data_IF_068700803423
#
_entry.id   IF_068700803423
#
_cell.length_a   1.000
_cell.length_b   1.000
_cell.length_c   1.000
_cell.angle_alpha   90.00
_cell.angle_beta   90.00
_cell.angle_gamma   90.00
#
_symmetry.space_group_name_H-M   'P 1'
#
loop_
_entity.id
_entity.type
_entity.pdbx_description
1 polymer ?
#
# COMPACT_ATOMS: atom_id res chain seq x y z
N UNK A 1 -4.92 6.70 12.49
CA UNK A 1 -5.00 6.61 11.15
C UNK A 1 -3.72 5.96 10.56
N UNK A 2 -4.12 4.66 10.13
CA UNK A 2 -2.72 4.31 8.76
C UNK A 2 -3.25 4.99 7.87
N UNK A 3 -2.38 5.55 7.01
CA UNK A 3 -2.50 6.43 5.99
C UNK A 3 -1.81 5.57 4.44
N UNK A 4 -1.81 4.75 4.88
CA UNK A 4 -1.53 3.78 3.84
C UNK A 4 -1.62 2.12 3.76
N UNK A 5 -2.08 1.89 5.11
CA UNK A 5 -3.11 0.06 4.85
C UNK A 5 -3.73 0.21 5.46
N UNK A 6 -3.74 -1.81 5.89
CA UNK A 6 -4.82 -1.95 7.29
C UNK A 6 -3.67 -2.58 7.99
N UNK A 7 -3.97 -2.41 9.58
CA UNK A 7 -3.03 -3.29 10.48
C UNK A 7 -4.21 -4.20 10.78
N UNK A 8 -3.89 -5.48 11.30
CA UNK A 8 -5.26 -6.32 12.44
C UNK A 8 -3.92 -6.93 13.29
N UNK A 9 -4.38 -6.91 14.54
CA UNK A 9 -3.56 -6.77 15.93
C UNK A 9 -4.38 -8.63 16.18
N UNK A 10 -3.93 -9.47 16.86
CA UNK A 10 -4.08 -10.17 16.90
C UNK A 10 -4.26 -10.59 18.25
N UNK A 11 -5.11 -11.32 19.05
CA UNK A 11 -5.15 -11.54 20.71
C UNK A 11 -4.13 -11.78 21.19
N UNK A 12 -2.51 -12.50 20.73
CA UNK A 12 -1.36 -12.46 21.12
C UNK A 12 -0.61 -11.20 21.01
N UNK A 13 -0.45 -10.32 20.40
CA UNK A 13 -0.41 -8.97 20.19
C UNK A 13 0.36 -9.33 19.11
N UNK A 14 0.72 -10.14 18.13
CA UNK A 14 1.17 -10.11 16.57
C UNK A 14 0.07 -9.09 15.90
N UNK A 15 0.66 -8.69 14.71
CA UNK A 15 0.30 -7.96 14.13
C UNK A 15 0.60 -8.09 12.49
N UNK A 16 -0.81 -8.28 11.70
CA UNK A 16 -0.51 -8.11 10.59
C UNK A 16 -0.40 -6.66 9.77
N UNK A 17 0.23 -6.55 8.57
CA UNK A 17 0.03 -5.03 7.86
C UNK A 17 0.04 -5.20 6.29
N UNK A 18 -1.27 -4.81 6.09
CA UNK A 18 -0.94 -4.90 4.61
C UNK A 18 -1.01 -3.70 4.25
N UNK A 19 -0.17 -3.07 2.72
CA UNK A 19 -0.50 -1.60 2.15
C UNK A 19 -1.44 -1.59 1.33
N UNK A 20 -1.94 -0.21 1.03
CA UNK A 20 -2.91 0.00 0.32
C UNK A 20 -2.41 -0.59 -1.26
N UNK A 21 -2.85 -1.23 -2.17
CA UNK A 21 -2.47 -1.16 -3.53
C UNK A 21 -2.03 0.36 -4.15
N UNK A 22 -0.57 0.36 -4.30
CA UNK A 22 0.82 1.29 -5.10
C UNK A 22 0.73 2.19 -4.21
N UNK A 23 0.75 1.99 -2.48
CA UNK A 23 1.11 2.51 -1.67
C UNK A 23 2.88 2.70 -1.75
N UNK A 24 3.31 3.38 -1.53
CA UNK A 24 5.25 3.65 -0.75
C UNK A 24 5.35 4.78 -0.40
N UNK A 25 5.93 4.60 0.27
CA UNK A 25 6.70 5.54 1.72
C UNK A 25 6.39 5.02 3.11
N UNK A 26 6.11 6.51 4.18
CA UNK A 26 6.17 5.75 5.69
C UNK A 26 4.82 5.90 6.31
N UNK A 27 4.06 4.75 6.95
CA UNK A 27 3.13 4.71 7.66
C UNK A 27 3.05 4.97 9.23
N UNK A 28 2.46 5.65 9.43
CA UNK A 28 2.33 5.30 11.16
C UNK A 28 1.25 4.73 11.62
N UNK A 29 0.99 4.13 12.99
CA UNK A 29 0.32 3.78 13.91
C UNK A 29 0.83 3.83 15.49
N UNK A 30 -0.31 5.06 16.35
CA UNK A 30 -0.46 5.06 17.45
C UNK A 30 -0.76 4.14 18.49
N UNK A 31 -0.33 3.30 19.01
CA UNK A 31 -0.57 2.31 20.03
C UNK A 31 -0.36 2.34 21.58
N UNK A 32 -1.83 1.74 22.32
CA UNK A 32 -1.46 1.49 23.97
C UNK A 32 -1.10 0.60 24.52
N UNK A 33 -0.48 0.23 24.99
CA UNK A 33 -0.03 -0.57 25.90
C UNK A 33 -0.61 -1.05 27.16
N UNK A 34 -0.98 -2.05 28.02
CA UNK A 34 -0.75 -1.87 29.22
C UNK A 34 -0.97 -3.17 29.80
N UNK A 35 -0.36 -2.78 31.29
CA UNK A 35 -0.53 -4.38 32.18
C UNK A 35 -1.65 -4.54 32.91
N UNK A 36 -2.60 -3.38 32.96
CA UNK A 36 -3.92 -3.47 34.10
C UNK A 36 -3.20 -2.73 34.85
N UNK A 37 -2.57 -1.73 35.49
CA UNK A 37 -2.67 -0.72 36.04
C UNK A 37 -2.02 0.21 35.51
N UNK A 38 -1.22 0.33 34.32
CA UNK A 38 -0.51 1.80 33.78
C UNK A 38 -1.13 1.34 32.20
N UNK A 39 -1.27 2.45 31.73
CA UNK A 39 -1.02 2.79 30.24
C UNK A 39 0.16 4.12 29.61
N UNK A 40 0.75 2.92 28.73
CA UNK A 40 1.50 3.94 27.79
C UNK A 40 1.56 3.90 26.58
N UNK A 41 1.74 5.44 25.73
CA UNK A 41 1.39 5.41 24.28
C UNK A 41 2.53 5.13 23.46
N UNK A 42 2.63 4.43 22.28
CA UNK A 42 4.10 4.44 21.73
C UNK A 42 3.36 4.86 20.10
N UNK A 43 4.33 4.94 19.30
CA UNK A 43 4.44 5.07 17.68
C UNK A 43 5.00 3.53 17.20
N UNK A 44 4.40 3.46 16.36
CA UNK A 44 5.10 2.31 15.00
C UNK A 44 5.14 2.97 14.05
N UNK A 45 6.16 3.23 13.25
CA UNK A 45 6.61 3.37 12.13
C UNK A 45 6.97 2.08 10.97
N UNK A 46 6.34 2.27 9.75
CA UNK A 46 6.24 1.31 8.70
C UNK A 46 6.88 1.85 7.34
N UNK A 47 7.52 1.51 7.22
CA UNK A 47 7.87 1.87 5.35
C UNK A 47 7.81 0.91 5.00
N UNK A 48 7.33 1.72 3.40
CA UNK A 48 6.53 0.86 2.63
C UNK A 48 7.49 1.12 1.32
N UNK A 49 8.13 -0.09 0.78
CA UNK A 49 9.41 0.39 -0.01
C UNK A 49 8.68 0.62 -1.46
N UNK A 50 8.84 1.47 -2.24
CA UNK A 50 8.39 1.07 -3.60
C UNK A 50 8.67 -0.22 -4.51
N UNK A 51 8.08 -0.63 -5.64
CA UNK A 51 8.17 -1.95 -6.29
C UNK A 51 7.70 -1.18 -8.13
N UNK A 52 9.08 -2.03 -8.54
CA UNK A 52 8.78 -1.20 -9.66
C UNK A 52 8.07 -2.51 -10.72
N UNK A 53 6.61 -1.39 -11.19
CA UNK A 53 5.30 -2.28 -12.08
C UNK A 53 6.13 -2.13 -13.20
N UNK A 54 6.16 -3.24 -13.99
CA UNK A 54 6.24 -3.96 -15.49
C UNK A 54 5.87 -3.09 -16.06
N UNK A 55 5.48 -2.32 -17.31
CA UNK A 55 4.80 -1.33 -18.34
C UNK A 55 3.61 -2.44 -18.89
N UNK A 56 2.43 -2.92 -19.06
CA UNK A 56 1.16 -3.28 -19.52
C UNK A 56 1.31 -3.00 -21.05
N UNK A 57 1.05 -3.58 -21.78
CA UNK A 57 0.97 -3.62 -23.53
C UNK A 57 0.03 -3.63 -23.97
N UNK A 58 -0.80 -3.22 -24.82
CA UNK A 58 -2.20 -3.26 -24.76
C UNK A 58 -1.99 -3.45 -26.28
N UNK A 59 -2.41 -4.17 -27.17
CA UNK A 59 -2.39 -4.32 -28.41
C UNK A 59 -2.84 -3.18 -29.15
N UNK A 60 -2.30 -2.34 -30.39
CA UNK A 60 -3.09 -1.26 -31.04
C UNK A 60 -3.47 -1.96 -31.90
N UNK A 61 -4.99 -1.58 -32.74
CA UNK A 61 -5.11 -2.24 -33.74
C UNK A 61 -5.36 -1.03 -34.80
N UNK A 62 -4.80 -0.73 -35.79
CA UNK A 62 -4.95 0.36 -37.19
C UNK A 62 -5.15 -0.26 -37.83
N UNK A 63 -6.84 0.01 -38.29
CA UNK A 63 -7.40 -0.06 -39.46
C UNK A 63 -7.75 1.24 -40.41
N UNK A 64 -6.71 1.25 -41.72
CA UNK A 64 -6.51 2.49 -42.67
C UNK A 64 -7.48 1.65 -44.06
N UNK A 65 -8.15 2.97 -44.83
CA UNK A 65 -8.94 2.35 -46.02
C UNK A 65 -7.21 2.48 -46.81
N UNK A 66 -7.40 1.74 -47.90
CA UNK A 66 -6.17 1.86 -49.02
C UNK A 66 -6.01 2.93 -49.57
N UNK A 67 -5.00 3.74 -50.07
CA UNK A 67 -4.68 4.67 -50.24
C UNK A 67 -5.09 6.31 -49.58
N UNK A 68 -5.50 5.73 -47.96
CA UNK A 68 -5.23 7.08 -47.45
C UNK A 68 -3.88 6.97 -45.89
N UNK A 69 -3.31 8.28 -45.85
CA UNK A 69 -2.35 8.52 -44.81
C UNK A 69 -2.80 8.46 -43.15
N UNK A 70 -2.60 7.81 -42.78
CA UNK A 70 -2.54 7.32 -41.19
C UNK A 70 -1.41 8.30 -40.56
N UNK A 71 -1.76 9.13 -39.63
CA UNK A 71 -0.55 10.04 -38.96
C UNK A 71 -0.93 10.10 -37.09
#
# INVERSE_FOLDING_TARGET
>A
TAQGGTLALAADGSYTYIPAANFNGTDTVDYTVTDGTATDVGQLTITVAAANDAPVAVDDVINVTEDTAFT
#
